data_IF_033190085048
#
_entry.id   IF_033190085048
#
_cell.length_a   1.000
_cell.length_b   1.000
_cell.length_c   1.000
_cell.angle_alpha   90.00
_cell.angle_beta   90.00
_cell.angle_gamma   90.00
#
_symmetry.space_group_name_H-M   'P 1'
#
loop_
_entity.id
_entity.type
_entity.pdbx_description
1 polymer ?
#
# COMPACT_ATOMS: atom_id res chain seq x y z
N UNK A 1 -2.58 -15.17 2.00
CA UNK A 1 -2.46 -17.04 2.50
C UNK A 1 -1.05 -17.00 3.66
N UNK A 2 -0.49 -17.37 3.42
CA UNK A 2 0.92 -16.52 4.17
C UNK A 2 0.96 -16.62 5.50
N UNK A 3 0.63 -14.93 5.38
CA UNK A 3 -0.06 -14.36 6.55
C UNK A 3 -1.13 -15.31 7.79
N UNK A 4 -1.63 -15.82 7.10
CA UNK A 4 -2.81 -16.58 8.12
C UNK A 4 -2.59 -17.98 8.57
N UNK A 5 -1.53 -18.73 7.61
CA UNK A 5 -0.94 -19.85 7.97
C UNK A 5 0.13 -19.48 8.98
N UNK A 6 0.85 -18.09 9.00
CA UNK A 6 2.10 -18.09 10.07
C UNK A 6 1.38 -17.92 11.09
N UNK A 7 0.15 -16.71 11.18
CA UNK A 7 -0.72 -16.58 12.34
C UNK A 7 -0.92 -18.09 13.32
N UNK A 8 -1.35 -18.89 12.28
CA UNK A 8 -1.80 -20.42 13.04
C UNK A 8 -1.07 -21.54 12.39
N UNK A 9 0.35 -21.54 12.74
CA UNK A 9 0.94 -22.31 12.63
C UNK A 9 1.32 -23.70 12.77
N UNK A 10 0.35 -23.88 14.31
CA UNK A 10 0.10 -24.64 15.18
C UNK A 10 -0.81 -25.53 14.45
N UNK A 11 -2.25 -25.08 13.71
CA UNK A 11 -2.92 -25.55 13.83
C UNK A 11 -2.48 -26.35 11.80
N UNK A 12 -1.64 -25.35 11.42
CA UNK A 12 -1.29 -25.55 10.19
C UNK A 12 -0.60 -26.82 9.66
N UNK A 13 0.57 -26.69 11.15
CA UNK A 13 1.33 -28.05 11.20
C UNK A 13 0.87 -29.65 11.33
N UNK A 14 -0.40 -29.41 12.50
CA UNK A 14 -1.41 -30.41 12.83
C UNK A 14 -1.86 -30.87 12.04
N UNK A 15 -2.61 -30.19 10.97
CA UNK A 15 -3.46 -30.43 9.75
C UNK A 15 -2.40 -31.29 8.85
N UNK A 16 -1.64 -30.74 8.50
CA UNK A 16 -0.60 -31.51 7.84
C UNK A 16 -0.49 -33.30 8.05
N UNK A 17 0.10 -33.33 9.02
CA UNK A 17 0.34 -34.30 10.19
C UNK A 17 -0.63 -35.36 9.97
N UNK A 18 -1.87 -35.08 10.13
CA UNK A 18 -3.58 -35.78 10.21
C UNK A 18 -3.40 -36.18 8.68
N UNK A 19 -2.92 -35.26 8.05
CA UNK A 19 -3.20 -35.64 6.64
C UNK A 19 -2.27 -37.23 6.17
N UNK A 20 -1.22 -37.04 6.71
CA UNK A 20 -0.38 -37.91 6.84
C UNK A 20 -0.36 -39.54 7.26
N UNK A 21 -0.71 -39.18 8.85
CA UNK A 21 -0.88 -40.52 9.46
C UNK A 21 -2.70 -41.24 9.26
N UNK A 22 -3.81 -39.76 9.46
CA UNK A 22 -4.95 -39.95 9.51
C UNK A 22 -5.80 -40.04 8.18
N UNK A 23 -5.49 -39.90 7.23
CA UNK A 23 -5.81 -39.22 5.62
C UNK A 23 -7.28 -38.09 6.26
N UNK A 24 -7.10 -37.60 6.82
CA UNK A 24 -8.11 -36.80 7.53
C UNK A 24 -8.54 -35.12 6.88
N UNK A 25 -8.56 -35.47 5.05
CA UNK A 25 -8.72 -34.40 4.54
C UNK A 25 -9.96 -33.06 4.85
N UNK A 26 -10.65 -33.42 5.43
CA UNK A 26 -12.02 -32.81 5.35
C UNK A 26 -11.43 -31.62 6.56
N UNK A 27 -10.67 -31.81 7.45
CA UNK A 27 -9.98 -31.10 8.64
C UNK A 27 -9.40 -30.22 7.97
N UNK A 28 -8.24 -30.34 6.91
CA UNK A 28 -7.88 -29.67 6.48
C UNK A 28 -8.45 -28.44 5.26
N UNK A 29 -9.10 -29.36 4.53
CA UNK A 29 -10.09 -28.40 3.69
C UNK A 29 -10.51 -27.60 4.13
N UNK A 30 -11.52 -27.41 5.39
CA UNK A 30 -12.16 -26.60 6.37
C UNK A 30 -10.98 -25.54 7.00
N UNK A 31 -9.63 -26.13 7.25
CA UNK A 31 -8.46 -24.91 7.64
C UNK A 31 -8.58 -24.27 6.69
N UNK A 32 -8.47 -24.46 4.86
CA UNK A 32 -7.74 -23.69 3.85
C UNK A 32 -8.83 -22.66 3.96
N UNK A 33 -10.36 -23.21 4.02
CA UNK A 33 -11.89 -22.63 3.56
C UNK A 33 -11.40 -21.38 4.80
N UNK A 34 -11.14 -21.68 5.87
CA UNK A 34 -10.89 -20.47 6.94
C UNK A 34 -10.40 -19.46 6.69
N UNK A 35 -9.14 -20.13 6.34
CA UNK A 35 -8.17 -18.95 5.85
C UNK A 35 -8.23 -17.99 4.76
N UNK A 36 -8.95 -19.09 3.43
CA UNK A 36 -9.23 -17.85 2.47
C UNK A 36 -10.40 -16.60 2.49
N UNK A 37 -11.67 -17.60 3.52
CA UNK A 37 -12.85 -16.44 3.80
C UNK A 37 -12.07 -15.23 4.59
N UNK A 38 -10.96 -15.52 5.77
CA UNK A 38 -10.14 -15.04 6.44
C UNK A 38 -9.55 -13.78 5.93
N UNK A 39 -8.93 -14.09 4.91
CA UNK A 39 -8.03 -13.45 3.87
C UNK A 39 -8.58 -12.52 3.14
N UNK A 40 -9.61 -13.20 2.66
CA UNK A 40 -10.78 -12.54 1.61
C UNK A 40 -11.19 -10.99 2.22
N UNK A 41 -12.05 -11.34 3.27
CA UNK A 41 -12.21 -10.71 4.13
C UNK A 41 -11.52 -9.21 4.49
N UNK A 42 -10.13 -9.43 4.91
CA UNK A 42 -8.88 -8.66 5.27
C UNK A 42 -9.02 -7.50 4.20
N UNK A 43 -8.86 -8.65 3.36
CA UNK A 43 -8.63 -7.88 1.51
C UNK A 43 -9.31 -7.15 1.06
N UNK A 44 -10.77 -7.05 1.09
CA UNK A 44 -12.25 -6.14 1.27
C UNK A 44 -11.71 -5.01 1.97
N UNK A 45 -11.55 -5.53 3.20
CA UNK A 45 -11.63 -4.14 4.31
C UNK A 45 -10.23 -3.22 4.12
N UNK A 46 -9.35 -3.65 3.60
CA UNK A 46 -8.10 -2.78 3.16
C UNK A 46 -8.75 -1.76 2.09
N UNK A 47 -9.06 -2.93 0.68
CA UNK A 47 -9.62 -2.02 -0.26
C UNK A 47 -10.33 -0.71 0.15
N UNK A 48 -11.62 -1.07 0.84
CA UNK A 48 -12.64 -0.04 1.42
C UNK A 48 -11.59 0.96 2.15
N UNK A 49 -10.62 0.94 2.89
CA UNK A 49 -9.83 1.93 3.39
C UNK A 49 -9.27 2.71 2.47
N UNK A 50 -8.51 1.97 1.29
CA UNK A 50 -7.67 2.57 0.36
C UNK A 50 -8.62 3.77 -0.36
N UNK A 51 -9.84 3.19 -0.63
CA UNK A 51 -11.13 3.95 -1.17
C UNK A 51 -11.46 5.01 -0.41
N UNK A 52 -11.57 5.30 0.81
CA UNK A 52 -11.93 5.90 1.89
C UNK A 52 -10.63 7.11 2.06
N UNK A 53 -9.26 6.49 2.04
CA UNK A 53 -8.49 7.58 1.76
C UNK A 53 -7.96 8.23 0.37
N UNK A 54 -8.27 7.28 -1.01
CA UNK A 54 -8.15 7.98 -2.24
C UNK A 54 -9.24 9.32 -1.82
N UNK A 55 -10.71 9.42 -1.50
CA UNK A 55 -11.87 10.46 -1.75
C UNK A 55 -11.10 11.27 -0.59
N UNK A 56 -10.39 11.03 0.37
CA UNK A 56 -9.86 11.86 1.25
C UNK A 56 -9.10 13.06 0.82
N UNK A 57 -7.69 12.32 -0.02
CA UNK A 57 -6.60 12.72 -0.82
C UNK A 57 -7.48 13.98 -1.98
N UNK A 58 -8.67 13.43 -2.71
CA UNK A 58 -9.20 14.15 -3.78
C UNK A 58 -9.45 15.63 -3.52
N UNK A 59 -10.33 15.29 -2.21
CA UNK A 59 -10.71 16.52 -1.39
C UNK A 59 -9.77 17.62 -1.31
N UNK A 60 -8.65 16.90 -0.18
CA UNK A 60 -7.52 18.12 -0.22
C UNK A 60 -6.82 18.48 -1.53
N UNK A 61 -6.95 17.91 -2.60
CA UNK A 61 -6.28 18.61 -3.90
C UNK A 61 -7.06 19.41 -4.18
N UNK A 62 -8.65 19.44 -4.35
CA UNK A 62 -9.83 20.40 -4.92
C UNK A 62 -9.16 21.45 -4.50
N UNK A 63 -9.06 21.67 -2.79
CA UNK A 63 -8.66 22.92 -2.42
C UNK A 63 -7.46 23.20 -2.46
N UNK A 64 -6.83 22.98 -2.59
CA UNK A 64 -5.21 23.17 -3.00
C UNK A 64 -5.00 24.03 -5.12
N UNK A 65 -6.80 24.17 -4.89
CA UNK A 65 -6.51 24.32 -6.97
C UNK A 65 -5.94 23.55 -7.63
N UNK A 66 -5.83 22.08 -7.70
CA UNK A 66 -5.72 21.14 -8.17
C UNK A 66 -5.74 21.31 -9.53
N UNK A 67 -4.76 21.25 -10.53
CA UNK A 67 -4.63 21.34 -11.88
C UNK A 67 -4.52 19.44 -11.57
N UNK A 68 -5.03 19.27 -13.68
CA UNK A 68 -5.18 17.74 -14.16
C UNK A 68 -4.30 16.79 -13.58
N UNK A 69 -2.98 17.46 -13.81
CA UNK A 69 -1.31 16.97 -13.51
C UNK A 69 -1.61 16.04 -12.20
N UNK A 70 -2.00 17.09 -11.28
CA UNK A 70 -1.83 16.79 -9.81
C UNK A 70 -2.75 15.72 -9.45
N UNK A 71 -4.08 15.53 -9.90
CA UNK A 71 -4.68 14.24 -9.93
C UNK A 71 -4.35 13.05 -10.38
N UNK A 72 -3.52 13.00 -11.73
CA UNK A 72 -2.66 11.84 -12.21
C UNK A 72 -1.26 11.26 -11.57
N UNK A 73 -0.94 12.29 -10.45
CA UNK A 73 -0.24 11.86 -9.69
C UNK A 73 -0.29 11.23 -8.61
N UNK A 74 -2.04 11.87 -7.83
CA UNK A 74 -2.74 11.11 -6.88
C UNK A 74 -2.88 10.01 -7.20
N UNK A 75 -3.68 9.85 -8.85
CA UNK A 75 -3.90 8.40 -8.71
C UNK A 75 -2.91 7.06 -8.76
N UNK A 76 -1.59 7.76 -9.28
CA UNK A 76 -0.40 6.89 -9.69
C UNK A 76 0.16 6.42 -8.07
N UNK A 77 -0.28 6.69 -7.31
CA UNK A 77 0.32 7.06 -5.86
C UNK A 77 -0.03 5.59 -5.15
N UNK A 78 -2.08 5.21 -5.95
CA UNK A 78 -2.20 4.36 -5.35
C UNK A 78 -1.54 2.44 -5.74
N UNK A 79 -1.23 2.77 -6.99
CA UNK A 79 -0.18 1.65 -7.75
C UNK A 79 1.34 1.69 -6.76
N UNK A 80 1.48 2.66 -6.95
CA UNK A 80 2.93 2.45 -5.69
C UNK A 80 2.99 4.12 -5.19
N UNK A 81 3.10 3.97 -4.45
CA UNK A 81 3.19 4.69 -3.03
C UNK A 81 4.13 5.43 -2.84
N UNK A 82 5.71 5.59 -3.71
CA UNK A 82 6.54 6.07 -3.79
C UNK A 82 6.86 6.77 -5.13
N UNK A 83 6.96 7.86 -5.20
CA UNK A 83 7.21 8.67 -6.32
C UNK A 83 8.73 9.51 -6.86
N UNK A 84 9.18 9.57 -7.69
CA UNK A 84 10.51 10.42 -7.60
C UNK A 84 9.89 11.51 -8.71
N UNK A 85 11.03 12.57 -8.86
CA UNK A 85 10.61 13.49 -9.77
C UNK A 85 10.56 13.12 -11.29
N UNK A 86 11.40 12.50 -11.65
CA UNK A 86 12.31 11.77 -12.74
C UNK A 86 11.10 11.07 -13.01
N UNK A 87 10.69 10.14 -12.67
CA UNK A 87 9.50 9.17 -13.31
C UNK A 87 8.11 10.07 -13.66
N UNK A 88 7.63 11.04 -12.58
CA UNK A 88 6.79 12.10 -12.92
C UNK A 88 7.06 13.43 -14.38
N UNK A 89 8.37 13.34 -14.47
CA UNK A 89 9.04 14.44 -15.53
C UNK A 89 8.48 13.25 -16.70
N UNK A 90 9.25 12.54 -17.09
CA UNK A 90 9.11 11.13 -17.97
C UNK A 90 7.39 10.95 -18.13
N UNK A 91 6.87 10.42 -17.46
CA UNK A 91 5.18 10.24 -17.51
C UNK A 91 4.07 11.32 -17.95
N UNK A 92 4.30 12.34 -16.96
CA UNK A 92 3.40 13.75 -17.95
C UNK A 92 4.33 14.44 -18.72
N UNK A 93 5.81 14.08 -19.35
CA UNK A 93 6.59 14.92 -20.46
C UNK A 93 6.70 16.44 -20.60
N UNK A 94 7.23 16.45 -18.59
CA UNK A 94 6.99 18.08 -18.20
C UNK A 94 8.60 17.87 -17.62
N UNK A 95 9.12 19.48 -17.46
CA UNK A 95 10.44 19.75 -17.36
C UNK A 95 10.27 19.23 -15.99
N UNK A 96 11.95 19.12 -15.90
CA UNK A 96 12.31 18.60 -13.99
C UNK A 96 11.42 19.26 -13.28
N UNK A 97 12.01 20.61 -13.50
CA UNK A 97 11.90 22.08 -12.67
C UNK A 97 10.05 21.99 -12.21
N UNK A 98 9.55 21.60 -13.05
CA UNK A 98 7.79 21.54 -13.34
C UNK A 98 7.25 20.24 -12.68
N UNK A 99 7.80 19.03 -12.83
CA UNK A 99 7.78 17.67 -11.87
C UNK A 99 7.85 17.77 -10.44
N UNK A 100 9.26 18.84 -10.27
CA UNK A 100 9.56 18.93 -8.76
C UNK A 100 7.99 19.83 -7.65
N UNK A 101 8.35 20.94 -8.55
CA UNK A 101 7.16 22.26 -7.78
C UNK A 101 5.88 21.31 -8.05
N UNK A 102 5.46 20.05 -8.64
CA UNK A 102 3.90 19.06 -8.75
C UNK A 102 4.16 18.63 -7.33
N UNK A 103 5.36 18.12 -7.27
CA UNK A 103 5.41 17.19 -5.84
C UNK A 103 5.48 17.82 -4.92
N UNK A 104 6.01 19.24 -4.83
CA UNK A 104 6.16 19.92 -3.61
C UNK A 104 5.09 20.48 -2.71
N UNK A 105 4.06 20.78 -4.37
CA UNK A 105 2.45 21.34 -3.95
C UNK A 105 1.69 20.48 -3.21
N UNK A 106 1.49 18.97 -3.45
CA UNK A 106 1.70 17.85 -3.04
C UNK A 106 2.01 17.66 -1.61
N UNK A 107 3.10 17.60 -1.73
CA UNK A 107 4.15 17.59 0.00
C UNK A 107 3.64 19.12 0.93
N UNK A 108 3.26 20.13 0.58
CA UNK A 108 2.31 21.09 0.85
C UNK A 108 1.03 21.12 1.52
N UNK A 109 0.44 20.66 0.52
CA UNK A 109 -1.55 19.90 0.46
C UNK A 109 -0.86 18.41 1.43
N UNK A 110 0.19 18.22 2.18
CA UNK A 110 0.17 16.87 3.14
C UNK A 110 -0.74 15.93 2.66
N UNK A 111 -0.10 15.68 1.30
CA UNK A 111 -0.93 14.48 0.66
C UNK A 111 0.72 13.43 0.47
N UNK A 112 1.78 14.15 0.13
CA UNK A 112 3.13 13.35 0.75
C UNK A 112 4.22 13.99 1.16
N UNK A 113 4.95 13.07 1.79
CA UNK A 113 6.36 13.68 2.18
C UNK A 113 7.29 13.07 1.40
N UNK A 114 8.52 14.37 2.00
CA UNK A 114 9.96 14.12 0.74
C UNK A 114 10.44 12.98 1.83
N UNK A 115 10.81 11.88 1.47
CA UNK A 115 11.84 10.78 2.05
C UNK A 115 13.60 10.78 1.84
N UNK A 116 13.94 11.28 2.82
CA UNK A 116 15.49 11.73 3.19
C UNK A 116 16.41 10.75 3.00
N UNK A 117 17.50 10.74 2.54
CA UNK A 117 18.64 9.80 2.49
C UNK A 117 18.78 9.45 0.72
N UNK A 118 18.03 9.56 0.41
CA UNK A 118 17.55 8.60 -1.36
C UNK A 118 18.70 9.92 -2.02
N UNK A 119 19.56 8.89 -3.09
CA UNK A 119 20.28 9.56 -4.31
C UNK A 119 19.75 10.76 -5.00
N UNK A 120 18.00 10.20 -4.91
CA UNK A 120 17.55 11.02 -6.22
C UNK A 120 16.01 11.15 -5.48
N UNK A 121 16.21 12.71 -5.74
CA UNK A 121 14.68 13.31 -4.79
C UNK A 121 13.36 12.23 -4.97
N UNK A 122 12.51 11.73 -4.06
CA UNK A 122 11.74 11.10 -3.64
C UNK A 122 11.02 11.40 -2.65
N UNK A 123 9.54 11.17 -2.66
CA UNK A 123 8.03 11.19 -2.46
C UNK A 123 7.64 10.22 -2.18
N UNK A 124 6.86 9.98 -0.92
CA UNK A 124 5.88 9.15 0.03
C UNK A 124 5.02 9.29 0.01
N UNK A 125 3.42 8.73 -0.25
CA UNK A 125 2.30 8.75 0.43
C UNK A 125 2.17 7.98 1.55
N UNK A 126 2.11 8.77 2.82
CA UNK A 126 2.15 7.99 4.38
C UNK A 126 0.51 7.58 4.39
N UNK A 127 -0.17 8.54 4.37
CA UNK A 127 -1.47 7.68 4.10
C UNK A 127 -2.15 6.30 3.39
N UNK A 128 -1.68 6.10 1.86
CA UNK A 128 -1.38 5.07 1.43
C UNK A 128 -0.37 4.16 1.87
N UNK A 129 0.48 4.52 2.12
CA UNK A 129 1.52 3.44 2.36
C UNK A 129 1.04 2.57 3.73
N UNK A 130 0.48 3.61 4.85
CA UNK A 130 0.18 2.50 6.02
C UNK A 130 -1.25 1.83 5.63
N UNK A 131 -2.29 2.19 5.10
CA UNK A 131 -3.29 1.78 4.64
C UNK A 131 -2.68 -0.37 4.10
N UNK A 132 -1.61 0.15 2.68
CA UNK A 132 -0.75 -0.98 2.17
C UNK A 132 -0.44 -1.89 2.58
N UNK A 133 0.05 -1.35 3.76
CA UNK A 133 1.14 -2.19 4.55
C UNK A 133 1.20 -1.96 5.94
N UNK A 134 -0.40 -2.08 6.67
CA UNK A 134 -0.25 -1.84 7.59
C UNK A 134 -0.30 -3.27 8.55
N UNK A 135 0.12 -4.23 7.65
CA UNK A 135 0.15 -5.85 8.41
C UNK A 135 1.99 -6.29 7.90
N UNK A 136 2.57 -5.47 7.89
CA UNK A 136 4.05 -6.14 7.33
C UNK A 136 4.64 -4.73 8.30
N UNK A 137 5.18 -5.69 9.49
CA UNK A 137 5.73 -5.44 10.60
C UNK A 137 7.35 -4.91 10.42
N UNK A 138 7.59 -4.69 9.12
CA UNK A 138 9.07 -3.80 8.82
C UNK A 138 8.49 -2.54 8.19
N UNK A 139 8.67 -1.49 8.91
CA UNK A 139 8.86 -0.26 8.39
C UNK A 139 10.19 0.00 7.57
N UNK A 140 10.44 0.14 6.67
CA UNK A 140 11.63 0.54 5.74
C UNK A 140 12.65 1.53 6.62
N UNK A 141 13.58 1.04 7.34
CA UNK A 141 14.91 1.62 8.35
C UNK A 141 14.95 3.12 7.79
N UNK A 142 14.32 3.27 6.31
CA UNK A 142 14.29 5.57 6.21
C UNK A 142 13.34 5.58 6.58
N UNK A 143 12.35 5.43 7.26
CA UNK A 143 11.07 5.54 7.83
C UNK A 143 11.16 6.11 8.98
N UNK A 144 12.08 5.18 9.91
CA UNK A 144 12.07 5.36 11.15
C UNK A 144 12.83 7.09 11.15
N UNK A 145 11.89 7.54 12.47
CA UNK A 145 12.29 8.67 13.15
C UNK A 145 13.96 9.08 13.68
#
# INVERSE_FOLDING_TARGET
>A
MSDYFEKHRDEYIRGLYRISTEADWESWVEFCLRATIAQSNETVARCEKLLAVREQLRVRLNETGGHVRLHSIVDEIFNTPFVRVIDVQKRLNVTYPTARADLEKLALAGILKQLDGTKTKTYYAPDVYRVAYENISDEPESLRP
#
